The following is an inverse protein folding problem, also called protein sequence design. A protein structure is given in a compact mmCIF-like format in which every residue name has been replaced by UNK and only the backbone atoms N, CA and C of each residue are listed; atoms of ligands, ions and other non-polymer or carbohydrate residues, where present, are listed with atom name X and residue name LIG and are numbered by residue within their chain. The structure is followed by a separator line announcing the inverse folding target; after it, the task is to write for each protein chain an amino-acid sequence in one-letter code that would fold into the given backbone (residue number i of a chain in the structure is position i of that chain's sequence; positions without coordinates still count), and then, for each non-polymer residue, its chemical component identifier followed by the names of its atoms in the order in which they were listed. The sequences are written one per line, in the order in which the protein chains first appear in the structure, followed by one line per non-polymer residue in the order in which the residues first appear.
data_IF_541883121749
#
_entry.id   IF_541883121749
#
_cell.length_a   1.000
_cell.length_b   1.000
_cell.length_c   1.000
_cell.angle_alpha   90.00
_cell.angle_beta   90.00
_cell.angle_gamma   90.00
#
_symmetry.space_group_name_H-M   'P 1'
#
loop_
_entity.id
_entity.type
_entity.pdbx_description
1 polymer ?
#
# COMPACT_ATOMS: atom_id res chain seq x y z
N UNK A 1 2.40 8.23 8.41
CA UNK A 1 2.82 6.64 8.81
C UNK A 1 1.53 5.78 8.53
N UNK A 2 2.28 4.12 8.23
CA UNK A 2 1.21 3.43 7.47
C UNK A 2 1.44 1.73 8.05
N UNK A 3 0.47 1.45 7.92
CA UNK A 3 0.77 -0.11 7.46
C UNK A 3 0.71 -0.78 6.50
N UNK A 4 1.64 -1.91 6.26
CA UNK A 4 1.36 -2.71 4.51
C UNK A 4 1.34 -4.01 4.72
N UNK A 5 0.77 -4.15 3.82
CA UNK A 5 0.13 -5.99 3.86
C UNK A 5 -0.54 -6.91 2.71
N UNK A 6 -0.17 -7.44 2.40
CA UNK A 6 -0.66 -8.18 0.80
C UNK A 6 -2.26 -8.03 0.69
N UNK A 7 -3.03 -7.62 1.98
CA UNK A 7 -4.80 -7.26 2.04
C UNK A 7 -4.68 -6.11 2.06
N UNK A 8 -3.98 -5.00 2.10
CA UNK A 8 -4.43 -3.55 2.56
C UNK A 8 -3.70 -2.61 0.93
N UNK A 9 -2.40 -3.83 0.65
CA UNK A 9 -1.05 -2.67 -0.02
C UNK A 9 -0.29 -1.77 1.23
N UNK A 10 -0.80 -1.05 1.34
CA UNK A 10 -0.84 0.23 1.99
C UNK A 10 -1.72 1.11 2.91
N UNK A 11 -1.90 0.88 4.47
CA UNK A 11 -2.80 1.43 4.97
C UNK A 11 -2.74 2.43 5.88
N UNK A 12 -3.45 3.63 5.71
CA UNK A 12 -2.79 4.95 6.80
C UNK A 12 -3.10 4.76 8.14
N UNK A 13 -2.09 5.48 9.17
CA UNK A 13 -2.93 5.53 10.48
C UNK A 13 -2.85 6.64 11.10
N UNK A 14 -4.04 7.10 11.46
CA UNK A 14 -4.82 8.13 11.77
C UNK A 14 -4.51 8.83 13.25
N UNK A 15 -4.62 7.49 13.77
CA UNK A 15 -4.12 7.87 15.47
C UNK A 15 -3.67 7.13 16.50
N UNK A 16 -2.94 6.87 17.24
CA UNK A 16 -2.33 5.68 18.18
C UNK A 16 -2.89 6.26 19.47
N UNK A 17 -3.48 5.45 20.46
CA UNK A 17 -3.96 5.73 21.61
C UNK A 17 -2.85 4.79 22.63
N UNK A 18 -1.76 6.34 23.33
CA UNK A 18 -0.95 5.39 23.90
C UNK A 18 -0.86 6.50 25.25
N UNK A 19 0.00 5.48 26.98
CA UNK A 19 -0.37 6.15 27.80
C UNK A 19 -1.64 7.22 28.38
N UNK A 20 -2.56 6.55 27.62
CA UNK A 20 -4.32 7.30 28.15
C UNK A 20 -4.13 8.60 27.16
N UNK A 21 -3.33 8.80 26.04
CA UNK A 21 -3.11 9.73 24.95
C UNK A 21 -3.74 9.50 23.91
N UNK A 22 -4.71 10.18 23.32
CA UNK A 22 -5.15 9.84 21.95
C UNK A 22 -3.97 10.86 20.65
N UNK A 23 -3.30 10.39 20.27
CA UNK A 23 -1.83 11.27 19.63
C UNK A 23 -2.73 10.84 17.93
N UNK A 24 -2.99 12.36 17.46
CA UNK A 24 -3.24 12.31 16.13
C UNK A 24 -2.08 12.26 15.14
N UNK A 25 -1.94 11.44 13.98
CA UNK A 25 -0.86 11.55 13.34
C UNK A 25 -0.78 11.94 11.71
N UNK A 26 -0.47 13.24 11.42
CA UNK A 26 -0.34 14.39 10.75
C UNK A 26 0.22 13.78 9.32
N UNK A 27 -0.59 14.08 8.06
CA UNK A 27 -0.08 13.68 6.66
C UNK A 27 -0.09 12.20 6.18
N UNK A 28 -0.84 11.98 4.81
CA UNK A 28 -1.35 10.54 4.58
C UNK A 28 -1.02 10.76 2.93
N UNK A 29 -0.22 12.25 2.28
CA UNK A 29 -0.28 11.89 1.00
C UNK A 29 0.46 10.61 0.60
N UNK A 30 1.81 10.71 0.91
CA UNK A 30 2.55 9.78 0.52
C UNK A 30 1.88 8.83 0.45
N UNK A 31 0.99 7.67 1.38
CA UNK A 31 0.31 6.51 1.53
C UNK A 31 -0.32 6.44 0.58
N UNK A 32 -1.11 7.33 -0.34
CA UNK A 32 -2.18 7.71 -1.81
C UNK A 32 -0.99 6.94 -2.95
N UNK A 33 0.14 7.76 -3.12
CA UNK A 33 1.15 7.36 -3.79
C UNK A 33 1.98 6.19 -4.07
N UNK A 34 2.10 5.65 -2.52
CA UNK A 34 2.41 4.14 -2.69
C UNK A 34 1.66 3.47 -2.94
N UNK A 35 0.31 3.63 -2.98
CA UNK A 35 -1.02 2.83 -2.63
C UNK A 35 -0.83 2.64 -4.23
N UNK A 36 -1.13 4.10 -5.33
CA UNK A 36 -1.42 3.98 -6.93
C UNK A 36 -0.01 3.45 -7.07
N UNK A 37 1.10 3.02 -7.01
CA UNK A 37 1.96 2.94 -7.69
C UNK A 37 2.34 1.50 -7.87
N UNK A 38 2.26 0.56 -6.38
CA UNK A 38 1.69 -0.44 -6.52
C UNK A 38 0.93 -1.38 -6.77
N UNK A 39 -0.66 -0.25 -7.04
CA UNK A 39 -2.09 -0.87 -7.48
C UNK A 39 -1.29 -1.15 -9.54
N UNK A 40 -0.85 0.06 -9.69
CA UNK A 40 -0.91 0.09 -11.28
C UNK A 40 0.53 -1.21 -11.28
N UNK A 41 1.38 -1.46 -11.07
CA UNK A 41 2.40 -2.43 -11.14
C UNK A 41 1.52 -4.00 -10.97
N UNK A 42 0.89 -4.18 -9.74
CA UNK A 42 -0.11 -5.12 -9.98
C UNK A 42 -1.04 -5.68 -10.89
N UNK A 43 -1.97 -4.70 -11.34
CA UNK A 43 -2.28 -4.53 -12.64
C UNK A 43 -1.74 -4.44 -13.80
N UNK A 44 -1.18 -4.49 -13.99
CA UNK A 44 -0.60 -4.48 -15.20
C UNK A 44 -0.24 -3.07 -15.64
N UNK A 45 -0.89 -1.99 -15.25
CA UNK A 45 -0.45 -1.01 -16.17
C UNK A 45 0.48 0.13 -16.09
N UNK A 46 1.50 -0.57 -15.06
CA UNK A 46 3.06 -0.11 -14.87
C UNK A 46 4.09 -1.64 -15.05
N UNK A 47 4.87 -2.01 -16.17
CA UNK A 47 5.71 -2.67 -15.95
C UNK A 47 7.19 -2.49 -14.72
N UNK A 48 7.50 -3.03 -13.78
CA UNK A 48 8.38 -2.88 -13.03
C UNK A 48 9.30 -4.29 -12.75
N UNK A 49 10.73 -4.17 -13.24
CA UNK A 49 11.16 -5.62 -13.95
C UNK A 49 10.34 -6.94 -13.38
N UNK A 50 10.67 -7.61 -12.55
CA UNK A 50 10.19 -9.13 -12.19
C UNK A 50 9.28 -9.19 -11.36
N UNK A 51 8.67 -8.03 -10.92
CA UNK A 51 7.63 -7.90 -10.04
C UNK A 51 6.03 -9.09 -10.11
N UNK A 52 5.66 -8.94 -11.07
CA UNK A 52 4.53 -9.75 -11.50
C UNK A 52 4.80 -10.66 -12.47
N UNK A 53 4.07 -11.87 -12.79
CA UNK A 53 4.15 -13.04 -13.14
C UNK A 53 2.99 -13.10 -13.68
N UNK A 54 3.12 -12.94 -15.31
CA UNK A 54 1.38 -13.40 -15.96
C UNK A 54 1.75 -15.05 -16.19
N UNK A 55 0.43 -15.42 -15.57
CA UNK A 55 -0.17 -16.97 -15.83
C UNK A 55 -0.56 -17.11 -16.82
N UNK A 56 -0.03 -18.01 -17.73
CA UNK A 56 -0.54 -18.38 -18.54
C UNK A 56 -1.60 -19.50 -18.53
N UNK A 57 -2.74 -19.20 -19.12
CA UNK A 57 -4.06 -20.47 -18.65
C UNK A 57 -3.94 -21.58 -19.50
N UNK A 58 -2.96 -22.05 -20.50
CA UNK A 58 -2.78 -22.86 -21.06
C UNK A 58 -1.99 -24.51 -20.40
N UNK A 59 -2.82 -24.77 -19.48
CA UNK A 59 -2.45 -26.34 -19.26
C UNK A 59 -3.12 -27.34 -20.18
#
# INVERSE_FOLDING_TARGET
MFGSGTACIVCPIGKILFEKQLLDIPGHEFTLKLFNELLDIQYGIKEYGNWVQIIDSTN
#
